data_IF_318614292374
#
_entry.id   IF_318614292374
#
_cell.length_a   1.000
_cell.length_b   1.000
_cell.length_c   1.000
_cell.angle_alpha   90.00
_cell.angle_beta   90.00
_cell.angle_gamma   90.00
#
_symmetry.space_group_name_H-M   'P 1'
#
loop_
_entity.id
_entity.type
_entity.pdbx_description
1 polymer ?
#
# COMPACT_ATOMS: atom_id res chain seq x y z
N UNK A 1 -0.92 9.31 -8.22
CA UNK A 1 -0.41 9.08 -7.02
C UNK A 1 -1.51 9.59 -6.03
N UNK A 2 -1.70 8.39 -5.22
CA UNK A 2 -2.68 8.11 -4.72
C UNK A 2 -2.78 7.97 -3.10
N UNK A 3 -3.60 8.48 -2.36
CA UNK A 3 -3.50 8.85 -0.60
C UNK A 3 -4.26 7.59 -0.41
N UNK A 4 -3.58 6.56 0.38
CA UNK A 4 -3.71 5.50 1.23
C UNK A 4 -3.78 5.74 2.77
N UNK A 5 -4.54 5.24 3.41
CA UNK A 5 -4.70 4.95 5.04
C UNK A 5 -3.61 3.65 4.90
N UNK A 6 -2.59 3.39 5.37
CA UNK A 6 -1.39 3.10 5.68
C UNK A 6 -1.98 1.72 7.34
N UNK A 7 -0.86 0.66 7.52
CA UNK A 7 -1.70 0.29 8.58
C UNK A 7 -1.27 0.78 9.76
N UNK A 8 -0.20 1.66 9.83
CA UNK A 8 -0.14 2.31 11.28
C UNK A 8 -0.80 3.31 11.58
N UNK A 9 -1.94 3.59 10.43
CA UNK A 9 -3.22 4.77 10.28
C UNK A 9 -2.75 5.94 9.86
N UNK A 10 -1.82 5.99 9.53
CA UNK A 10 -1.30 7.28 8.68
C UNK A 10 -1.84 7.30 7.02
N UNK A 11 -1.99 8.68 6.62
CA UNK A 11 -1.83 8.44 5.35
C UNK A 11 -0.88 8.91 4.58
N UNK A 12 -0.57 7.99 3.58
CA UNK A 12 0.64 8.17 2.42
C UNK A 12 0.40 8.42 1.02
N UNK A 13 1.08 9.42 0.49
CA UNK A 13 0.79 9.12 -0.78
C UNK A 13 1.76 8.15 -2.00
N UNK A 14 0.71 7.28 -2.63
CA UNK A 14 1.54 6.29 -2.85
C UNK A 14 1.68 5.94 -4.56
N UNK A 15 2.81 5.52 -5.07
CA UNK A 15 2.36 5.82 -6.60
C UNK A 15 2.48 4.34 -6.86
N UNK A 16 2.99 3.31 -6.21
CA UNK A 16 2.98 1.73 -6.54
C UNK A 16 2.54 0.75 -5.19
N UNK A 17 2.05 -0.31 -5.45
CA UNK A 17 1.43 -1.51 -4.68
C UNK A 17 2.39 -2.77 -5.03
N UNK A 18 3.28 -3.43 -4.08
CA UNK A 18 3.10 -4.79 -4.36
C UNK A 18 3.08 -5.11 -3.16
N UNK A 19 2.57 -6.96 -3.54
CA UNK A 19 2.39 -8.41 -2.66
C UNK A 19 3.42 -9.02 -2.13
N UNK A 20 3.82 -9.65 -1.07
CA UNK A 20 4.88 -10.37 -0.30
C UNK A 20 4.29 -11.23 0.51
N UNK A 21 5.45 -12.07 0.44
CA UNK A 21 4.91 -13.14 1.45
C UNK A 21 6.22 -12.92 2.33
N UNK A 22 5.37 -12.68 3.81
CA UNK A 22 5.97 -12.73 5.10
C UNK A 22 6.48 -14.09 5.88
N UNK A 23 7.42 -14.37 6.15
CA UNK A 23 7.79 -15.20 7.05
C UNK A 23 7.91 -14.99 8.51
N UNK A 24 7.29 -15.15 9.11
CA UNK A 24 7.70 -15.20 10.74
C UNK A 24 8.72 -16.04 11.46
N UNK A 25 10.15 -15.44 11.86
CA UNK A 25 10.75 -16.50 11.97
C UNK A 25 11.32 -15.91 14.08
N UNK A 26 11.10 -16.71 14.89
CA UNK A 26 11.19 -16.35 15.99
C UNK A 26 13.16 -16.65 16.48
N UNK A 27 13.97 -15.76 16.61
CA UNK A 27 14.59 -15.84 16.98
C UNK A 27 15.66 -16.87 18.09
N UNK A 28 16.22 -17.76 17.88
CA UNK A 28 16.56 -18.77 18.89
C UNK A 28 16.32 -19.77 18.62
N UNK A 29 14.70 -20.41 17.93
CA UNK A 29 14.15 -21.57 18.16
C UNK A 29 14.44 -22.52 16.23
N UNK A 30 14.53 -23.45 16.62
CA UNK A 30 14.72 -24.32 15.51
C UNK A 30 13.53 -24.15 14.26
N UNK A 31 14.31 -24.14 13.26
CA UNK A 31 13.54 -23.70 11.91
C UNK A 31 11.97 -24.26 11.59
N UNK A 32 11.86 -25.77 12.44
CA UNK A 32 11.49 -26.36 12.16
C UNK A 32 9.65 -26.77 12.15
N UNK A 33 9.15 -26.30 12.46
CA UNK A 33 7.67 -26.12 13.25
C UNK A 33 6.71 -24.50 12.74
N UNK A 34 7.16 -23.54 12.56
CA UNK A 34 6.30 -22.36 12.33
C UNK A 34 6.28 -21.57 11.55
N UNK A 35 6.57 -22.20 10.07
CA UNK A 35 6.54 -21.26 9.05
C UNK A 35 4.69 -20.56 8.71
N UNK A 36 4.33 -19.83 9.96
CA UNK A 36 3.44 -18.48 9.46
C UNK A 36 4.05 -18.29 8.08
N UNK A 37 3.20 -18.13 7.23
CA UNK A 37 3.30 -17.32 6.01
C UNK A 37 2.43 -16.24 6.52
N UNK A 38 2.22 -15.18 6.11
CA UNK A 38 1.46 -13.74 6.33
C UNK A 38 1.68 -13.01 4.72
N UNK A 39 0.62 -13.03 4.20
CA UNK A 39 0.82 -11.60 3.14
C UNK A 39 0.72 -10.76 3.29
N UNK A 40 1.64 -9.58 2.62
CA UNK A 40 1.56 -8.29 3.04
C UNK A 40 1.12 -7.22 1.67
N UNK A 41 0.23 -6.30 1.53
CA UNK A 41 0.43 -5.12 0.76
C UNK A 41 1.51 -4.06 1.31
N UNK A 42 2.54 -3.95 0.23
CA UNK A 42 3.48 -2.79 0.87
C UNK A 42 3.31 -1.68 -0.59
N UNK A 43 2.84 -0.65 0.12
CA UNK A 43 2.97 0.86 -0.87
C UNK A 43 3.65 1.17 -0.92
N UNK A 44 4.34 1.80 -1.97
CA UNK A 44 5.48 2.74 -2.27
C UNK A 44 5.74 4.47 -2.81
N UNK A 45 6.12 5.16 -1.94
CA UNK A 45 6.22 6.43 -2.60
C UNK A 45 6.57 6.20 -4.22
N UNK A 46 6.23 7.34 -4.88
CA UNK A 46 7.08 7.43 -6.11
C UNK A 46 8.28 8.25 -5.77
N UNK A 47 9.58 7.45 -6.70
CA UNK A 47 10.79 7.65 -6.83
C UNK A 47 11.07 9.48 -6.94
N UNK A 48 10.85 10.29 -5.74
CA UNK A 48 11.98 11.29 -5.83
C UNK A 48 12.97 11.68 -4.85
N UNK A 49 12.80 10.24 -4.05
CA UNK A 49 14.14 9.98 -3.05
C UNK A 49 14.72 8.58 -3.42
N UNK A 50 16.17 8.39 -3.22
CA UNK A 50 16.76 7.51 -3.18
C UNK A 50 16.96 5.91 -2.12
N UNK A 51 15.29 6.81 -1.54
CA UNK A 51 15.32 5.51 -0.22
C UNK A 51 14.05 5.60 -0.53
N UNK A 52 13.43 4.50 -0.95
CA UNK A 52 12.01 3.89 -1.64
C UNK A 52 11.75 3.58 -0.25
N UNK A 53 10.95 4.15 0.56
CA UNK A 53 10.17 3.89 2.02
C UNK A 53 8.77 3.25 1.88
N UNK A 54 8.90 1.94 1.93
CA UNK A 54 7.63 0.67 1.94
C UNK A 54 6.81 1.37 3.02
N UNK A 55 5.56 1.39 2.27
CA UNK A 55 4.70 1.32 3.83
C UNK A 55 3.34 -0.06 3.46
N UNK A 56 3.46 -0.25 5.47
CA UNK A 56 2.41 -1.30 5.08
C UNK A 56 0.82 -1.00 4.88
N UNK A 57 0.42 -1.54 4.10
CA UNK A 57 -1.19 -0.86 3.78
C UNK A 57 -2.16 -2.02 4.50
N UNK A 58 -1.83 -3.53 4.02
CA UNK A 58 -2.55 -4.25 5.14
C UNK A 58 -1.80 -5.94 5.18
N UNK A 59 -2.44 -6.58 5.73
CA UNK A 59 -1.76 -7.80 5.44
C UNK A 59 -2.82 -9.16 6.00
N UNK A 60 -2.88 -9.92 5.35
CA UNK A 60 -3.48 -11.32 5.69
C UNK A 60 -2.75 -12.47 5.80
N UNK A 61 -3.32 -13.57 6.50
CA UNK A 61 -2.70 -14.84 6.52
C UNK A 61 -3.51 -15.85 5.00
N UNK A 62 -4.74 -15.00 4.69
CA UNK A 62 -5.09 -15.70 3.65
C UNK A 62 -4.77 -14.82 2.08
N UNK A 63 -4.41 -15.55 1.28
CA UNK A 63 -3.74 -15.34 -0.11
C UNK A 63 -4.66 -14.64 -0.87
N UNK A 64 -5.45 -14.95 -1.48
CA UNK A 64 -6.96 -14.28 -1.84
C UNK A 64 -7.50 -13.53 -1.21
N UNK A 65 -7.85 -12.97 -0.23
CA UNK A 65 -7.94 -11.93 0.46
C UNK A 65 -7.12 -10.63 -0.24
N UNK A 66 -5.49 -11.23 0.10
CA UNK A 66 -5.00 -9.94 0.17
C UNK A 66 -4.84 -9.76 -1.39
N UNK A 67 -4.80 -10.85 -1.99
CA UNK A 67 -4.55 -10.31 -3.97
C UNK A 67 -6.21 -9.71 -4.56
N UNK A 68 -7.16 -10.18 -3.38
CA UNK A 68 -8.43 -8.95 -3.81
C UNK A 68 -8.23 -7.69 -3.43
N UNK A 69 -7.26 -7.23 -2.53
CA UNK A 69 -6.88 -5.97 -1.73
C UNK A 69 -6.01 -5.50 -3.23
N UNK A 70 -5.00 -6.37 -3.57
CA UNK A 70 -3.90 -5.86 -4.58
C UNK A 70 -4.82 -5.38 -5.17
N UNK A 71 -5.70 -6.17 -6.29
CA UNK A 71 -6.59 -5.69 -7.47
C UNK A 71 -7.24 -4.68 -7.29
N UNK A 72 -8.09 -4.26 -6.00
CA UNK A 72 -8.14 -3.35 -5.37
C UNK A 72 -7.68 -2.00 -5.71
N UNK A 73 -6.55 -1.74 -4.83
CA UNK A 73 -5.41 -0.97 -5.29
C UNK A 73 -4.76 -0.34 -6.19
N UNK A 74 -4.18 -1.71 -7.21
CA UNK A 74 -3.95 -1.34 -8.99
C UNK A 74 -5.01 -0.85 -9.35
N UNK A 75 -6.34 -0.71 -9.19
CA UNK A 75 -7.56 -0.09 -10.16
C UNK A 75 -7.32 1.15 -9.25
N UNK A 76 -7.49 1.77 -8.05
CA UNK A 76 -7.43 2.33 -7.32
C UNK A 76 -6.25 3.66 -8.46
N UNK A 77 -5.23 3.03 -8.32
CA UNK A 77 -3.96 3.79 -8.62
C UNK A 77 -3.94 4.34 -10.31
N UNK A 78 -4.34 3.87 -10.66
CA UNK A 78 -4.98 3.52 -12.48
C UNK A 78 -5.88 4.43 -12.65
N UNK A 79 -7.08 3.93 -12.21
CA UNK A 79 -8.37 4.65 -12.93
C UNK A 79 -9.20 5.57 -11.98
N UNK A 80 -8.73 6.43 -10.56
CA UNK A 80 -9.65 7.39 -9.65
C UNK A 80 -8.45 8.63 -10.66
N UNK A 81 -8.96 9.91 -10.77
CA UNK A 81 -8.64 11.21 -11.07
C UNK A 81 -7.84 11.22 -10.11
N UNK A 82 -6.29 11.92 -10.32
CA UNK A 82 -5.39 12.58 -9.05
C UNK A 82 -6.49 13.34 -8.32
N UNK A 83 -6.45 13.54 -6.92
CA UNK A 83 -7.43 14.39 -5.97
C UNK A 83 -7.08 15.95 -5.94
N UNK A 84 -6.65 16.11 -7.23
CA UNK A 84 -5.87 17.59 -7.30
C UNK A 84 -7.30 17.90 -8.58
N UNK A 85 -8.45 18.03 -7.57
CA UNK A 85 -9.08 19.23 -8.24
C UNK A 85 -8.68 20.79 -7.36
N UNK A 86 -7.44 21.14 -8.28
CA UNK A 86 -7.28 22.81 -8.27
C UNK A 86 -8.37 23.33 -9.60
N UNK A 87 -9.27 22.96 -9.42
CA UNK A 87 -10.35 24.04 -10.43
C UNK A 87 -10.52 25.30 -9.58
N UNK A 88 -9.88 26.12 -9.51
CA UNK A 88 -10.33 27.38 -8.83
C UNK A 88 -11.70 27.93 -9.04
N UNK A 89 -12.81 27.63 -8.36
CA UNK A 89 -14.28 28.40 -9.15
C UNK A 89 -13.41 29.73 -9.48
N UNK A 90 -13.88 30.33 -10.73
CA UNK A 90 -14.10 31.42 -11.09
C UNK A 90 -14.88 32.36 -10.74
N UNK A 91 -15.00 32.60 -9.70
CA UNK A 91 -15.85 34.13 -8.89
C UNK A 91 -16.62 34.70 -10.25
N UNK A 92 -17.49 34.93 -10.30
CA UNK A 92 -18.69 35.77 -10.69
C UNK A 92 -18.05 37.08 -10.43
N UNK A 93 -17.12 37.91 -10.82
CA UNK A 93 -16.87 39.06 -10.19
C UNK A 93 -16.00 39.83 -11.70
N UNK A 94 -16.97 40.18 -12.45
CA UNK A 94 -17.18 41.40 -12.64
C UNK A 94 -17.86 41.99 -14.52
#
# INVERSE_FOLDING_TARGET
MKCFKCKDGRIRSIGYVIMQACFVFERGKELETHSFIEYALVGFEKASSPFCNGHLLFTSKNFYECAGKFAQYCQELENFPDDDTDDPEELPFA
#
